data_IF_190880841793
#
_entry.id   IF_190880841793
#
_cell.length_a   1.000
_cell.length_b   1.000
_cell.length_c   1.000
_cell.angle_alpha   90.00
_cell.angle_beta   90.00
_cell.angle_gamma   90.00
#
_symmetry.space_group_name_H-M   'P 1'
#
loop_
_entity.id
_entity.type
_entity.pdbx_description
1 polymer ?
#
# COMPACT_ATOMS: atom_id res chain seq x y z
N UNK A 1 6.82 -4.04 -10.48
CA UNK A 1 8.11 -3.96 -10.44
C UNK A 1 8.89 -4.99 -10.19
N UNK A 2 8.54 -5.95 -9.26
CA UNK A 2 9.25 -7.14 -9.08
C UNK A 2 9.39 -8.45 -9.78
N UNK A 3 8.82 -8.09 -11.42
CA UNK A 3 9.00 -8.84 -12.62
C UNK A 3 10.26 -7.66 -13.16
N UNK A 4 11.10 -8.20 -13.76
CA UNK A 4 12.28 -7.80 -14.61
C UNK A 4 11.85 -7.55 -16.32
N UNK A 5 12.35 -7.41 -16.98
CA UNK A 5 12.69 -7.51 -18.43
C UNK A 5 13.22 -9.38 -19.04
N UNK A 6 13.71 -9.56 -18.11
CA UNK A 6 14.12 -11.15 -18.40
C UNK A 6 12.68 -11.94 -18.28
N UNK A 7 12.11 -11.72 -17.22
CA UNK A 7 10.60 -12.73 -17.04
C UNK A 7 9.71 -11.98 -17.72
N UNK A 8 9.59 -10.54 -17.79
CA UNK A 8 8.67 -9.85 -18.84
C UNK A 8 8.42 -10.64 -20.67
N UNK A 9 9.41 -10.70 -20.94
CA UNK A 9 10.08 -11.06 -22.70
C UNK A 9 9.33 -12.30 -22.65
N UNK A 10 9.45 -13.30 -21.36
CA UNK A 10 8.56 -14.62 -21.67
C UNK A 10 7.12 -14.68 -21.61
N UNK A 11 6.24 -13.67 -21.16
CA UNK A 11 5.03 -13.55 -20.36
C UNK A 11 4.04 -13.15 -21.38
N UNK A 12 3.32 -14.21 -22.00
CA UNK A 12 1.84 -13.17 -22.12
C UNK A 12 0.76 -13.43 -21.49
N UNK A 13 0.26 -11.82 -21.65
CA UNK A 13 -0.73 -11.28 -21.10
C UNK A 13 -2.05 -11.39 -21.89
N UNK A 14 -2.29 -12.37 -22.84
CA UNK A 14 -3.58 -12.82 -23.59
C UNK A 14 -4.88 -12.10 -23.30
N UNK A 15 -5.25 -11.34 -22.28
CA UNK A 15 -6.22 -10.72 -21.80
C UNK A 15 -6.31 -9.05 -21.19
N UNK A 16 -5.25 -8.64 -21.41
CA UNK A 16 -4.40 -7.33 -20.85
C UNK A 16 -5.12 -6.17 -21.85
N UNK A 17 -5.66 -6.43 -23.05
CA UNK A 17 -6.39 -5.42 -24.33
C UNK A 17 -8.17 -5.47 -24.12
N UNK A 18 -8.39 -6.78 -23.18
CA UNK A 18 -10.19 -6.61 -23.48
C UNK A 18 -10.63 -6.32 -22.04
N UNK A 19 -11.68 -5.28 -22.51
CA UNK A 19 -12.42 -5.04 -21.09
C UNK A 19 -12.75 -6.13 -20.15
N UNK A 20 -12.89 -6.26 -19.15
CA UNK A 20 -13.61 -7.59 -18.15
C UNK A 20 -14.91 -8.22 -18.73
N UNK A 21 -16.06 -7.54 -19.23
CA UNK A 21 -16.79 -7.97 -19.72
C UNK A 21 -17.03 -8.96 -20.92
N UNK A 22 -16.06 -8.19 -21.77
CA UNK A 22 -15.68 -9.28 -23.19
C UNK A 22 -14.66 -10.57 -22.84
N UNK A 23 -14.02 -10.98 -21.73
CA UNK A 23 -13.41 -11.79 -21.02
C UNK A 23 -14.48 -12.45 -20.53
N UNK A 24 -15.30 -12.01 -20.04
CA UNK A 24 -16.60 -13.09 -19.42
C UNK A 24 -17.89 -13.33 -20.60
N UNK A 25 -17.78 -12.79 -21.64
CA UNK A 25 -18.17 -13.20 -23.01
C UNK A 25 -17.57 -14.60 -23.44
N UNK A 26 -16.49 -14.37 -23.81
CA UNK A 26 -15.78 -15.32 -24.46
C UNK A 26 -15.63 -16.41 -23.34
N UNK A 27 -15.37 -16.07 -22.63
CA UNK A 27 -15.29 -17.61 -21.57
C UNK A 27 -16.95 -17.89 -21.41
N UNK A 28 -18.01 -17.81 -21.30
CA UNK A 28 -19.30 -17.96 -21.76
C UNK A 28 -19.64 -18.97 -22.82
N UNK A 29 -19.19 -18.41 -24.34
CA UNK A 29 -19.22 -18.81 -25.74
C UNK A 29 -17.98 -20.07 -25.59
N UNK A 30 -17.12 -20.19 -24.53
CA UNK A 30 -16.24 -21.44 -24.71
C UNK A 30 -16.38 -22.28 -23.97
N UNK A 31 -18.02 -22.34 -23.09
CA UNK A 31 -18.60 -23.23 -22.09
C UNK A 31 -17.63 -22.97 -21.07
N UNK A 32 -16.88 -22.43 -20.56
CA UNK A 32 -16.24 -22.19 -19.27
C UNK A 32 -16.84 -22.25 -17.68
N UNK A 33 -17.15 -22.88 -17.11
CA UNK A 33 -17.56 -22.70 -15.87
C UNK A 33 -16.58 -21.58 -14.98
N UNK A 34 -15.91 -20.79 -15.39
CA UNK A 34 -15.75 -19.69 -14.77
C UNK A 34 -16.09 -18.38 -14.76
N UNK A 35 -16.60 -18.77 -16.31
CA UNK A 35 -17.42 -17.14 -16.78
C UNK A 35 -18.68 -15.63 -15.67
N UNK A 36 -19.30 -17.30 -15.13
CA UNK A 36 -20.05 -16.18 -14.25
C UNK A 36 -19.57 -16.38 -12.71
N UNK A 37 -18.02 -16.46 -12.69
CA UNK A 37 -17.37 -17.29 -11.33
C UNK A 37 -17.19 -15.69 -10.61
N UNK A 38 -17.32 -14.99 -9.36
CA UNK A 38 -16.94 -13.55 -8.40
C UNK A 38 -15.47 -13.52 -8.81
N UNK A 39 -15.35 -12.24 -9.05
CA UNK A 39 -13.55 -12.56 -8.82
C UNK A 39 -12.52 -12.79 -7.83
N UNK A 40 -12.14 -13.15 -7.18
CA UNK A 40 -11.27 -13.11 -6.20
C UNK A 40 -10.91 -11.46 -5.47
N UNK A 41 -11.69 -11.01 -4.78
CA UNK A 41 -11.27 -9.80 -4.01
C UNK A 41 -10.79 -9.46 -2.96
N UNK A 42 -10.28 -11.15 -2.08
CA UNK A 42 -9.31 -10.77 -0.82
C UNK A 42 -8.00 -11.60 -1.12
N UNK A 43 -7.55 -12.05 0.15
CA UNK A 43 -5.86 -12.96 0.05
C UNK A 43 -6.35 -14.05 -0.64
N UNK A 44 -5.77 -14.77 -1.35
CA UNK A 44 -5.85 -15.72 -2.60
C UNK A 44 -5.57 -17.07 -1.27
N UNK A 45 -5.04 -16.97 -0.18
CA UNK A 45 -5.12 -18.24 0.24
C UNK A 45 -5.53 -18.10 1.59
N UNK A 46 -6.65 -17.02 2.06
CA UNK A 46 -7.98 -17.04 3.03
C UNK A 46 -9.20 -16.98 2.35
N UNK A 47 -9.52 -18.18 2.78
CA UNK A 47 -10.93 -18.54 2.07
C UNK A 47 -11.90 -18.10 2.66
N UNK A 48 -11.96 -17.06 3.90
CA UNK A 48 -13.06 -16.84 4.38
C UNK A 48 -13.18 -15.51 4.16
N UNK A 49 -12.02 -14.80 3.92
CA UNK A 49 -11.73 -13.59 4.35
C UNK A 49 -11.60 -12.77 5.48
N UNK A 50 -11.83 -13.84 6.32
CA UNK A 50 -10.84 -13.19 8.07
C UNK A 50 -9.84 -13.58 8.56
N UNK A 51 -9.41 -11.92 7.52
CA UNK A 51 -7.79 -12.08 7.79
C UNK A 51 -7.27 -11.92 9.43
N UNK A 52 -8.10 -11.65 10.26
CA UNK A 52 -7.83 -11.45 11.63
C UNK A 52 -7.83 -12.23 12.39
N UNK A 53 -9.05 -13.55 12.44
CA UNK A 53 -8.34 -14.52 12.99
C UNK A 53 -7.22 -15.49 12.48
N UNK A 54 -6.96 -15.46 10.98
CA UNK A 54 -5.34 -15.98 10.44
C UNK A 54 -4.12 -15.57 11.29
N UNK A 55 -4.24 -13.84 11.26
CA UNK A 55 -3.14 -13.77 11.88
C UNK A 55 -3.12 -13.91 13.38
N UNK A 56 -3.91 -13.54 13.91
CA UNK A 56 -4.78 -13.70 15.27
C UNK A 56 -4.11 -15.14 15.73
N UNK A 57 -4.36 -16.32 15.00
CA UNK A 57 -4.00 -17.74 15.13
C UNK A 57 -2.11 -17.81 15.13
N UNK A 58 -1.19 -17.13 14.42
CA UNK A 58 -0.35 -16.85 13.86
C UNK A 58 0.59 -16.06 15.36
N UNK A 59 0.28 -15.01 15.42
CA UNK A 59 0.92 -14.26 16.49
C UNK A 59 -0.22 -14.00 17.64
N UNK A 60 0.40 -13.89 18.93
CA UNK A 60 -0.07 -13.32 19.79
C UNK A 60 -0.25 -11.73 20.10
N UNK A 61 -1.42 -11.27 20.09
CA UNK A 61 -1.94 -9.46 19.73
C UNK A 61 -1.34 -9.29 21.55
N UNK A 62 -0.72 -8.13 20.88
CA UNK A 62 -0.50 -7.28 22.43
C UNK A 62 -1.22 -6.22 22.04
N UNK A 63 -2.19 -6.17 23.49
CA UNK A 63 -2.78 -5.20 23.52
C UNK A 63 -1.89 -3.68 23.83
N UNK A 64 -2.46 -2.25 23.43
CA UNK A 64 -2.37 -1.15 23.44
C UNK A 64 -2.64 0.22 23.31
N UNK A 65 -2.88 1.21 23.68
CA UNK A 65 -3.42 2.32 23.86
C UNK A 65 -3.76 3.31 22.47
N UNK A 66 -4.98 3.75 22.35
CA UNK A 66 -5.14 4.82 21.46
C UNK A 66 -5.02 5.81 22.13
N UNK A 67 -3.80 6.72 21.09
CA UNK A 67 -3.19 8.24 21.90
C UNK A 67 -4.30 9.37 21.03
N UNK A 68 -3.83 10.27 21.38
CA UNK A 68 -4.31 11.47 20.48
C UNK A 68 -2.54 11.89 19.89
N UNK A 69 -2.52 13.29 19.13
CA UNK A 69 -1.50 13.99 19.19
C UNK A 69 -0.21 14.21 19.78
N UNK A 70 -1.53 14.77 21.17
CA UNK A 70 -0.63 15.37 22.16
C UNK A 70 -0.53 14.28 23.39
N UNK A 71 -0.78 12.88 23.19
CA UNK A 71 -0.35 11.76 23.64
C UNK A 71 -1.65 11.11 24.41
N UNK A 72 -2.59 12.00 24.64
CA UNK A 72 -4.12 12.05 25.33
C UNK A 72 -4.10 10.21 24.97
N UNK A 73 -4.76 9.18 25.97
CA UNK A 73 -5.05 7.94 25.62
C UNK A 73 -6.74 8.21 26.04
N UNK A 74 -7.09 8.14 24.06
CA UNK A 74 -8.37 8.07 24.34
C UNK A 74 -8.83 6.55 24.52
N UNK A 75 -7.95 5.01 24.32
CA UNK A 75 -8.53 3.68 24.72
C UNK A 75 -7.80 2.57 24.47
N UNK A 76 -8.06 1.63 24.45
CA UNK A 76 -7.49 0.61 24.45
C UNK A 76 -7.98 -0.18 22.83
N UNK A 77 -7.27 -0.99 22.48
CA UNK A 77 -7.14 -1.81 21.02
C UNK A 77 -6.46 -3.19 21.33
N UNK A 78 -6.98 -4.04 21.00
CA UNK A 78 -6.61 -5.54 21.19
C UNK A 78 -5.13 -5.88 20.43
N UNK A 79 -4.57 -5.17 19.72
CA UNK A 79 -3.37 -5.07 18.85
C UNK A 79 -3.01 -4.46 17.66
N UNK A 80 -1.89 -3.93 17.74
CA UNK A 80 -1.61 -2.74 16.54
C UNK A 80 -1.73 -3.76 15.04
N UNK A 81 -1.17 -5.06 14.73
CA UNK A 81 -1.86 -5.56 13.43
C UNK A 81 -3.34 -5.59 13.18
N UNK A 82 -3.99 -5.17 13.81
CA UNK A 82 -5.58 -5.39 13.26
C UNK A 82 -5.96 -3.93 12.44
N UNK A 83 -5.36 -3.04 12.56
CA UNK A 83 -5.25 -1.80 12.04
C UNK A 83 -3.94 -1.08 11.23
N UNK A 84 -4.44 -0.02 10.27
CA UNK A 84 -4.13 0.19 8.84
C UNK A 84 -3.96 1.64 9.00
N UNK A 85 -3.27 2.79 8.70
CA UNK A 85 -2.75 4.24 8.69
C UNK A 85 -4.50 4.42 7.26
N UNK A 86 -5.07 5.30 8.11
CA UNK A 86 -6.28 5.60 7.00
C UNK A 86 -7.69 5.05 7.33
N UNK A 87 -7.36 4.35 8.48
CA UNK A 87 -8.59 3.44 9.11
C UNK A 87 -9.08 4.44 9.86
N UNK A 88 -11.07 4.39 9.28
CA UNK A 88 -11.84 5.09 10.11
C UNK A 88 -12.90 4.32 10.68
N UNK A 89 -13.48 3.34 10.30
CA UNK A 89 -14.29 2.23 10.63
C UNK A 89 -13.88 1.10 11.80
N UNK A 90 -14.31 0.59 12.82
CA UNK A 90 -14.62 -0.71 13.65
C UNK A 90 -12.94 -0.39 14.58
N UNK A 91 -13.15 1.03 15.14
CA UNK A 91 -11.79 1.27 16.09
C UNK A 91 -12.55 1.19 17.19
N UNK A 92 -13.13 0.38 17.60
CA UNK A 92 -13.74 0.08 19.01
C UNK A 92 -13.88 0.84 20.07
N UNK A 93 -13.43 2.00 19.97
CA UNK A 93 -13.65 3.62 20.68
C UNK A 93 -14.92 3.72 21.29
N UNK A 94 -15.73 3.60 22.44
CA UNK A 94 -17.02 3.61 23.00
C UNK A 94 -16.93 5.39 23.40
N UNK A 95 -17.48 5.90 21.94
CA UNK A 95 -17.47 7.61 22.51
C UNK A 95 -17.70 8.18 21.31
N UNK A 96 -18.86 8.91 21.73
CA UNK A 96 -19.61 10.15 20.08
C UNK A 96 -17.89 11.19 20.32
N UNK A 97 -17.11 11.04 19.81
CA UNK A 97 -15.78 11.95 20.05
C UNK A 97 -16.24 13.04 19.35
N UNK A 98 -17.66 13.59 18.72
CA UNK A 98 -18.09 14.71 17.85
C UNK A 98 -17.35 14.88 16.37
N UNK A 99 -16.32 13.93 16.25
CA UNK A 99 -15.70 14.21 14.90
C UNK A 99 -15.00 12.66 14.31
N UNK A 100 -15.09 12.69 13.38
CA UNK A 100 -14.51 11.35 13.09
C UNK A 100 -12.89 11.14 12.84
N UNK A 101 -12.61 9.87 13.45
CA UNK A 101 -10.92 10.20 13.86
C UNK A 101 -10.20 8.68 12.84
N UNK A 102 -9.34 8.89 12.59
CA UNK A 102 -8.75 7.94 11.72
C UNK A 102 -7.36 7.70 12.24
N UNK A 103 -6.70 6.57 11.84
CA UNK A 103 -5.39 5.84 12.36
C UNK A 103 -4.23 6.69 11.57
N UNK A 104 -3.63 7.90 12.00
CA UNK A 104 -2.55 8.20 11.71
C UNK A 104 -1.57 7.94 11.68
N UNK A 105 -0.64 7.18 12.99
CA UNK A 105 -0.09 6.45 13.19
C UNK A 105 -0.25 5.24 13.84
N UNK A 106 0.67 4.28 13.66
CA UNK A 106 0.88 2.90 14.41
C UNK A 106 2.32 2.87 14.75
N UNK A 107 2.92 2.94 16.31
CA UNK A 107 4.30 2.56 16.95
C UNK A 107 4.12 1.23 17.59
N UNK A 108 5.03 0.61 16.75
CA UNK A 108 5.15 -1.01 16.84
C UNK A 108 5.77 -0.86 18.43
N UNK A 109 6.72 -0.06 18.82
CA UNK A 109 7.61 -0.14 19.51
C UNK A 109 7.28 0.35 21.33
N UNK A 110 5.83 1.30 21.41
CA UNK A 110 5.32 1.28 22.61
C UNK A 110 3.82 0.71 22.11
N UNK A 111 3.83 -0.19 20.81
CA UNK A 111 1.95 -0.58 20.76
C UNK A 111 1.33 0.56 20.99
N UNK A 112 1.41 2.03 20.32
CA UNK A 112 0.46 2.77 20.44
C UNK A 112 -0.28 2.84 18.74
N UNK A 113 -1.40 3.63 18.62
CA UNK A 113 -2.04 4.05 17.85
C UNK A 113 -2.36 5.38 17.83
N UNK A 114 -1.89 6.37 16.70
CA UNK A 114 -2.13 7.84 17.25
C UNK A 114 -3.58 7.77 16.20
N UNK A 115 -3.93 8.39 17.08
CA UNK A 115 -5.94 8.88 15.84
C UNK A 115 -5.40 10.66 15.81
N UNK A 116 -6.33 10.71 15.03
CA UNK A 116 -6.17 11.98 14.57
C UNK A 116 -7.32 12.21 12.91
N UNK A 117 -7.65 13.75 12.68
CA UNK A 117 -8.04 14.09 11.57
C UNK A 117 -8.14 13.67 10.48
N UNK A 118 -9.02 13.83 9.37
CA UNK A 118 -8.11 13.67 8.27
C UNK A 118 -7.34 14.50 7.67
N UNK A 119 -7.15 15.39 7.89
CA UNK A 119 -6.11 16.39 7.72
C UNK A 119 -4.47 16.02 7.75
N UNK A 120 -4.61 15.27 9.26
CA UNK A 120 -2.93 14.44 9.65
C UNK A 120 -3.10 13.63 8.92
N UNK A 121 -3.00 12.86 8.03
CA UNK A 121 -3.20 11.75 6.92
C UNK A 121 -2.66 12.32 5.83
N UNK A 122 -2.44 14.05 5.50
CA UNK A 122 -1.89 14.39 4.09
C UNK A 122 -0.78 14.25 3.95
N UNK A 123 0.05 13.40 3.48
CA UNK A 123 1.51 13.71 3.24
C UNK A 123 1.98 14.31 1.81
N UNK A 124 3.10 14.80 1.46
CA UNK A 124 3.69 15.36 0.41
C UNK A 124 4.78 14.72 -0.37
N UNK A 125 5.08 13.85 0.82
CA UNK A 125 6.24 13.35 0.66
C UNK A 125 6.83 11.65 0.99
N UNK A 126 6.98 10.71 0.29
CA UNK A 126 7.01 9.46 1.12
C UNK A 126 8.34 9.15 0.52
N UNK A 127 9.46 8.03 0.68
CA UNK A 127 10.72 7.26 1.10
C UNK A 127 9.98 5.95 0.29
N UNK A 128 10.45 5.58 -0.56
CA UNK A 128 10.62 3.93 -1.34
C UNK A 128 11.55 2.98 -0.86
N UNK A 129 11.74 2.02 -0.24
CA UNK A 129 12.82 0.78 -0.24
C UNK A 129 12.66 0.05 -1.21
N UNK A 130 13.82 -0.65 -1.31
CA UNK A 130 13.63 -2.07 -2.84
C UNK A 130 13.09 -1.56 -3.89
N UNK A 131 13.27 -0.26 -4.13
CA UNK A 131 12.75 0.31 -5.51
C UNK A 131 13.71 -0.48 -6.57
N UNK A 132 12.56 -0.99 -7.59
CA UNK A 132 13.22 -1.53 -9.27
C UNK A 132 12.61 -0.87 -10.16
N UNK A 133 13.17 -1.01 -11.29
CA UNK A 133 12.70 -0.26 -12.18
C UNK A 133 12.57 -1.23 -13.29
N UNK A 134 11.57 -1.35 -14.67
CA UNK A 134 11.04 -2.34 -14.85
C UNK A 134 12.13 -2.54 -16.11
N UNK A 135 12.77 -1.13 -16.63
CA UNK A 135 13.76 -0.83 -17.77
C UNK A 135 15.09 -1.45 -17.32
N UNK A 136 15.92 -1.38 -18.18
CA UNK A 136 17.46 -1.84 -17.82
C UNK A 136 18.04 -1.31 -16.72
N UNK A 137 17.88 0.38 -16.45
CA UNK A 137 18.44 1.39 -15.49
C UNK A 137 17.73 2.14 -14.75
N UNK A 138 17.92 2.30 -13.99
CA UNK A 138 17.03 3.35 -13.26
C UNK A 138 17.53 4.73 -13.37
N UNK A 139 16.61 6.17 -13.29
CA UNK A 139 17.04 7.29 -13.75
C UNK A 139 17.85 7.65 -13.40
N UNK A 140 18.82 8.56 -13.65
CA UNK A 140 20.06 8.85 -13.27
C UNK A 140 19.51 10.43 -12.48
N UNK A 141 18.74 11.02 -13.08
CA UNK A 141 18.37 12.44 -12.37
C UNK A 141 17.13 12.10 -11.82
N UNK A 142 16.57 13.50 -11.16
CA UNK A 142 15.00 13.31 -10.78
C UNK A 142 13.71 13.57 -11.92
N UNK A 143 12.96 12.83 -12.09
CA UNK A 143 11.70 12.22 -13.10
C UNK A 143 9.94 12.44 -12.40
N UNK A 144 9.53 13.42 -13.29
CA UNK A 144 8.08 13.15 -13.36
C UNK A 144 7.96 11.95 -13.38
N UNK A 145 6.53 11.22 -12.45
CA UNK A 145 6.32 10.18 -12.49
C UNK A 145 4.81 10.32 -12.08
N UNK A 146 4.04 9.45 -12.43
CA UNK A 146 2.66 9.06 -12.19
C UNK A 146 2.58 8.31 -11.27
N UNK A 147 2.43 8.45 -9.63
CA UNK A 147 2.72 7.51 -8.72
C UNK A 147 1.43 7.08 -7.94
N UNK A 148 1.05 5.66 -7.78
CA UNK A 148 0.13 4.96 -6.90
C UNK A 148 0.23 4.27 -5.77
N UNK A 149 -0.20 4.69 -4.86
CA UNK A 149 0.27 4.68 -3.64
C UNK A 149 -0.38 3.55 -2.94
N UNK A 150 -1.62 3.01 -3.34
CA UNK A 150 -2.71 2.06 -2.93
C UNK A 150 -3.25 1.35 -4.34
N UNK A 151 -3.99 0.26 -4.54
CA UNK A 151 -4.43 -0.64 -5.29
C UNK A 151 -5.78 0.16 -6.31
N UNK A 152 -6.55 0.43 -5.42
CA UNK A 152 -7.82 1.17 -5.83
C UNK A 152 -7.79 2.52 -6.12
N UNK A 153 -5.94 3.30 -5.77
CA UNK A 153 -6.71 4.91 -5.93
C UNK A 153 -6.21 5.04 -6.99
N UNK A 154 -6.43 6.06 -7.54
CA UNK A 154 -6.15 6.94 -8.51
C UNK A 154 -4.57 7.12 -8.40
N UNK A 155 -3.65 7.13 -10.04
CA UNK A 155 -2.59 7.85 -9.76
C UNK A 155 -2.49 9.48 -9.59
N UNK A 156 -1.08 9.61 -8.76
CA UNK A 156 -0.75 11.06 -8.24
C UNK A 156 0.06 11.78 -9.01
N UNK A 157 0.29 12.68 -9.73
CA UNK A 157 2.06 13.34 -10.30
C UNK A 157 2.77 13.60 -8.76
N UNK A 158 4.02 12.98 -9.08
CA UNK A 158 5.17 13.07 -8.15
C UNK A 158 6.70 13.28 -9.02
N UNK A 159 7.76 13.90 -8.45
CA UNK A 159 9.07 13.90 -8.80
C UNK A 159 9.19 12.72 -7.99
N UNK A 160 9.74 11.54 -8.61
CA UNK A 160 10.94 10.55 -8.04
C UNK A 160 11.99 11.19 -8.27
N UNK A 161 13.00 10.97 -7.25
CA UNK A 161 14.58 11.06 -6.82
C UNK A 161 14.79 10.09 -6.96
N UNK A 162 15.97 9.03 -7.23
CA UNK A 162 16.34 8.17 -7.30
C UNK A 162 17.79 7.86 -6.61
N UNK A 163 17.67 7.13 -5.76
CA UNK A 163 18.97 7.16 -4.32
C UNK A 163 19.56 5.72 -4.33
N UNK A 164 20.07 5.00 -5.28
CA UNK A 164 20.02 3.58 -5.81
C UNK A 164 19.04 2.73 -5.52
N UNK A 165 19.32 2.24 -4.29
CA UNK A 165 18.61 0.90 -4.15
C UNK A 165 16.93 1.45 -3.17
N UNK A 166 16.79 3.27 -3.25
CA UNK A 166 15.75 3.16 -2.76
C UNK A 166 15.54 5.00 -3.24
N UNK A 167 14.22 5.28 -3.30
CA UNK A 167 13.65 6.67 -4.31
C UNK A 167 13.01 7.94 -3.24
N UNK A 168 13.49 8.85 -3.47
CA UNK A 168 12.57 10.07 -2.82
C UNK A 168 11.76 10.09 -3.43
N UNK A 169 10.32 10.02 -3.35
CA UNK A 169 8.66 10.85 -4.13
C UNK A 169 8.36 12.16 -3.45
N UNK A 170 8.04 12.82 -4.37
CA UNK A 170 7.25 14.10 -3.48
C UNK A 170 6.18 14.41 -4.54
N UNK A 171 4.75 14.58 -3.84
CA UNK A 171 4.08 14.90 -4.74
C UNK A 171 3.42 16.36 -4.84
N UNK A 172 3.29 16.51 -6.12
CA UNK A 172 2.63 17.78 -6.28
C UNK A 172 1.17 18.29 -5.57
N UNK A 173 0.24 17.08 -4.91
CA UNK A 173 -0.98 17.47 -4.10
C UNK A 173 -0.23 16.63 -2.98
N UNK A 174 -1.44 17.33 -1.74
CA UNK A 174 -0.90 16.09 -0.56
C UNK A 174 -1.66 14.65 -0.76
N UNK A 175 -0.88 13.85 -0.86
CA UNK A 175 -1.24 12.07 -0.45
C UNK A 175 -1.87 11.94 0.52
N UNK A 176 -3.11 11.32 0.44
CA UNK A 176 -3.43 10.58 1.62
C UNK A 176 -3.52 9.31 2.63
N UNK A 177 -3.08 9.16 3.73
CA UNK A 177 -2.69 7.84 4.53
C UNK A 177 -1.60 7.40 3.54
N UNK A 178 -0.76 7.60 3.25
CA UNK A 178 1.12 7.26 2.71
C UNK A 178 0.75 6.32 4.06
N UNK A 179 0.92 4.97 3.67
CA UNK A 179 0.95 3.67 4.52
C UNK A 179 2.37 2.72 4.54
N UNK A 180 3.53 2.94 5.34
CA UNK A 180 4.40 2.28 5.45
C UNK A 180 3.87 0.40 5.09
N UNK A 181 4.93 -0.42 4.25
CA UNK A 181 4.94 -1.40 3.72
C UNK A 181 3.78 -1.74 2.78
N UNK A 182 3.12 -0.83 2.31
CA UNK A 182 2.56 -0.75 1.13
C UNK A 182 3.61 -0.76 -0.15
N UNK A 183 3.40 -1.13 -1.45
CA UNK A 183 3.86 -0.63 -2.61
C UNK A 183 3.31 0.12 -3.06
N UNK A 184 4.25 1.34 -3.37
CA UNK A 184 4.40 2.20 -4.42
C UNK A 184 4.67 1.78 -5.81
N UNK A 185 3.92 2.60 -6.88
CA UNK A 185 4.45 1.99 -8.36
C UNK A 185 4.42 3.59 -8.90
N UNK A 186 5.35 3.19 -10.12
CA UNK A 186 5.32 4.92 -10.93
C UNK A 186 5.38 4.00 -12.10
N UNK A 187 4.42 5.32 -12.62
CA UNK A 187 3.69 4.97 -13.61
C UNK A 187 4.26 6.50 -14.71
N UNK A 188 4.63 5.83 -16.14
CA UNK A 188 4.94 7.14 -17.40
C UNK A 188 4.38 7.02 -18.52
N UNK A 189 3.07 7.84 -18.53
CA UNK A 189 1.73 7.74 -19.34
C UNK A 189 0.98 5.64 -18.52
N UNK A 190 0.95 4.85 -19.99
CA UNK A 190 0.67 3.71 -19.64
C UNK A 190 1.65 2.84 -19.46
N UNK A 191 2.71 2.76 -19.41
CA UNK A 191 3.93 2.33 -18.67
C UNK A 191 4.14 2.34 -17.62
N UNK A 192 4.36 1.05 -16.80
CA UNK A 192 5.18 1.07 -15.56
C UNK A 192 6.48 0.98 -15.71
N UNK A 193 6.99 2.19 -15.16
CA UNK A 193 8.51 2.55 -14.64
C UNK A 193 8.96 1.81 -14.29
N UNK A 194 8.28 1.28 -13.03
CA UNK A 194 8.87 0.81 -11.56
C UNK A 194 8.16 0.64 -10.33
N UNK A 195 8.81 0.51 -8.62
CA UNK A 195 7.91 1.00 -7.84
C UNK A 195 9.09 0.18 -6.91
N UNK A 196 8.43 0.24 -5.65
CA UNK A 196 9.02 0.00 -4.19
C UNK A 196 7.92 0.06 -3.42
N UNK A 197 8.96 -0.45 -1.88
CA UNK A 197 8.15 -0.83 -0.76
C UNK A 197 8.28 0.87 0.28
N UNK A 198 6.59 1.29 0.22
CA UNK A 198 6.88 2.50 0.91
C UNK A 198 7.59 2.89 2.51
N UNK A 199 7.92 3.09 2.54
CA UNK A 199 8.36 3.19 3.68
C UNK A 199 8.27 4.48 5.14
N UNK A 200 8.15 4.67 6.30
CA UNK A 200 7.79 5.57 7.36
C UNK A 200 8.97 6.71 7.40
N UNK A 201 10.59 6.89 7.06
CA UNK A 201 11.64 7.12 7.07
C UNK A 201 12.47 7.22 5.63
N UNK A 202 13.18 8.40 5.42
CA UNK A 202 14.41 8.03 4.80
C UNK A 202 15.32 7.15 4.95
N UNK A 203 15.91 5.92 3.80
CA UNK A 203 16.46 4.57 4.18
C UNK A 203 18.15 5.21 4.58
N UNK A 204 18.35 4.90 5.97
CA UNK A 204 20.01 5.04 5.99
C UNK A 204 21.24 5.19 5.14
N UNK A 205 21.93 5.34 4.13
CA UNK A 205 23.07 5.32 3.72
C UNK A 205 23.90 3.94 3.94
N UNK A 206 23.74 3.83 5.39
CA UNK A 206 24.85 2.36 6.33
C UNK A 206 23.80 0.94 5.91
N UNK A 207 22.64 0.68 5.46
CA UNK A 207 21.90 -0.72 5.38
C UNK A 207 22.19 -1.20 4.21
N UNK A 208 22.81 -0.81 3.56
CA UNK A 208 22.68 -1.64 1.60
C UNK A 208 24.02 -2.37 2.08
N UNK A 209 25.14 -2.37 2.67
CA UNK A 209 25.77 -3.49 3.11
C UNK A 209 25.87 -4.31 3.90
N UNK A 210 24.79 -5.08 4.03
CA UNK A 210 24.99 -6.78 4.84
C UNK A 210 23.35 -7.18 4.43
N UNK A 211 23.63 -8.12 3.59
CA UNK A 211 22.52 -9.41 3.75
C UNK A 211 22.05 -9.69 2.14
#
# INVERSE_FOLDING_TARGET
>A
FTLKQQELARLLLPIGEYPKSEIREIAAEAGLPVADKPDSQEICFIPDGDYRKFVGERTKPTPGDFIDSDGNVLGQHPGIQFFTVGQRRRLGLNGNTGKPLFVTRIIPETHQIVLGSVRDLDERQLWASRVTFVGEEPPSEPVTVDAKIRYNAGVSTATLTPRGDWAEIRFDEPQRAVTPGQAVVFYQGDVVLGGGIIEREAPLLQEIAGG
#
